data_IF_049092334257
#
_entry.id   IF_049092334257
#
_cell.length_a   1.000
_cell.length_b   1.000
_cell.length_c   1.000
_cell.angle_alpha   90.00
_cell.angle_beta   90.00
_cell.angle_gamma   90.00
#
_symmetry.space_group_name_H-M   'P 1'
#
loop_
_entity.id
_entity.type
_entity.pdbx_description
1 polymer ?
#
# COMPACT_ATOMS: atom_id res chain seq x y z
N UNK A 1 -23.54 -6.90 1.31
CA UNK A 1 -22.56 -6.45 2.04
C UNK A 1 -21.24 -6.73 1.68
N UNK A 2 -20.80 -6.16 -0.31
CA UNK A 2 -20.75 -4.93 -0.85
C UNK A 2 -19.55 -4.51 0.00
N UNK A 3 -18.70 -4.24 -0.97
CA UNK A 3 -17.10 -3.88 -1.24
C UNK A 3 -17.00 -2.55 -0.72
N UNK A 4 -16.23 -2.12 0.46
CA UNK A 4 -15.66 -0.53 0.43
C UNK A 4 -15.02 -0.19 -0.57
N UNK A 5 -14.71 -0.77 -1.63
CA UNK A 5 -13.84 -0.47 -2.54
C UNK A 5 -14.20 0.32 -3.42
N UNK A 6 -15.64 0.87 -3.58
CA UNK A 6 -15.95 1.59 -5.26
C UNK A 6 -15.78 3.20 -4.55
N UNK A 7 -15.64 3.94 -4.02
CA UNK A 7 -15.76 5.48 -3.20
C UNK A 7 -14.04 6.15 -3.18
N UNK A 8 -13.14 5.25 -3.50
CA UNK A 8 -11.36 5.75 -3.27
C UNK A 8 -10.97 5.92 -4.86
N UNK A 9 -12.21 5.95 -6.21
CA UNK A 9 -12.01 5.94 -7.69
C UNK A 9 -11.68 7.59 -8.06
N UNK A 10 -11.80 8.32 -7.09
CA UNK A 10 -11.32 9.76 -7.10
C UNK A 10 -9.92 9.45 -6.55
N UNK A 11 -8.94 9.73 -7.79
CA UNK A 11 -7.48 10.51 -8.27
C UNK A 11 -7.10 11.38 -7.36
N UNK A 12 -6.63 10.98 -6.08
CA UNK A 12 -5.63 11.71 -5.06
C UNK A 12 -4.53 11.28 -5.62
N UNK A 13 -3.97 12.50 -6.37
CA UNK A 13 -3.27 12.28 -7.42
C UNK A 13 -1.94 11.82 -7.08
N UNK A 14 -1.86 10.69 -7.77
CA UNK A 14 -1.03 9.30 -8.35
C UNK A 14 0.46 9.46 -7.91
N UNK A 15 0.86 11.39 -8.69
CA UNK A 15 2.35 11.58 -8.42
C UNK A 15 2.88 12.17 -6.66
N UNK A 16 1.75 12.75 -5.87
CA UNK A 16 1.43 12.56 -4.11
C UNK A 16 1.50 11.52 -3.51
N UNK A 17 1.14 10.88 -3.98
CA UNK A 17 0.92 9.25 -3.43
C UNK A 17 2.05 8.37 -3.21
N UNK A 18 2.63 8.27 -4.94
CA UNK A 18 3.83 7.76 -4.77
C UNK A 18 5.25 8.26 -4.20
N UNK A 19 4.93 9.24 -4.42
CA UNK A 19 6.26 10.36 -3.62
C UNK A 19 5.72 9.77 -2.26
N UNK A 20 5.26 10.21 -1.36
CA UNK A 20 4.71 9.69 0.28
C UNK A 20 5.04 8.38 0.31
N UNK A 21 4.79 7.24 -0.86
CA UNK A 21 4.60 5.86 -0.47
C UNK A 21 6.37 5.59 -0.88
N UNK A 22 7.21 6.42 -1.55
CA UNK A 22 8.28 6.46 -1.62
C UNK A 22 9.48 6.95 0.05
N UNK A 23 8.78 7.80 0.52
CA UNK A 23 9.97 8.42 1.71
C UNK A 23 9.03 7.55 2.40
N UNK A 24 8.17 6.92 2.45
CA UNK A 24 7.84 6.13 3.30
C UNK A 24 8.30 4.68 3.23
N UNK A 25 8.71 4.11 2.53
CA UNK A 25 9.38 2.81 1.90
C UNK A 25 10.88 3.52 2.61
N UNK A 26 11.51 3.96 2.44
CA UNK A 26 12.82 4.45 2.58
C UNK A 26 12.92 4.76 4.19
N UNK A 27 11.86 5.06 4.89
CA UNK A 27 11.82 5.37 6.23
C UNK A 27 11.65 4.01 6.92
N UNK A 28 11.15 2.87 6.53
CA UNK A 28 11.13 1.57 6.99
C UNK A 28 11.88 1.20 6.32
N UNK A 29 12.69 1.14 5.48
CA UNK A 29 13.43 -0.01 4.92
C UNK A 29 12.59 -0.94 3.93
N UNK A 30 11.43 -0.58 3.42
CA UNK A 30 10.87 -1.18 2.50
C UNK A 30 11.72 -1.12 0.74
N UNK A 31 11.56 -2.74 0.52
CA UNK A 31 12.22 -2.38 -0.92
C UNK A 31 11.05 -2.81 -2.05
N UNK A 32 11.10 -2.46 -3.22
CA UNK A 32 9.50 -2.83 -4.23
C UNK A 32 9.79 -4.20 -5.00
N UNK A 33 11.49 -4.40 -4.76
CA UNK A 33 11.55 -5.87 -5.40
C UNK A 33 11.00 -6.98 -5.02
N UNK A 34 11.30 -6.53 -3.08
CA UNK A 34 11.15 -7.69 -2.29
C UNK A 34 10.36 -6.99 -1.26
N UNK A 35 8.61 -6.50 -1.57
CA UNK A 35 8.14 -5.56 -0.44
C UNK A 35 7.89 -6.08 0.77
N UNK A 36 8.18 -6.27 2.18
CA UNK A 36 8.09 -6.90 3.29
C UNK A 36 6.27 -5.74 4.05
N UNK A 37 6.39 -4.73 4.08
CA UNK A 37 5.59 -3.51 4.22
C UNK A 37 4.23 -2.98 3.20
N UNK A 38 4.89 -3.14 2.12
CA UNK A 38 4.18 -2.40 1.37
C UNK A 38 3.77 -3.05 -0.08
N UNK A 39 2.98 -3.81 -0.29
CA UNK A 39 2.65 -4.35 -1.87
C UNK A 39 1.89 -3.15 -2.94
N UNK A 40 2.80 -3.06 -3.98
CA UNK A 40 2.36 -2.27 -5.26
C UNK A 40 1.25 -3.58 -6.00
N UNK A 41 -0.40 -3.16 -5.89
CA UNK A 41 -1.27 -3.87 -6.91
C UNK A 41 -1.39 -3.00 -7.70
N UNK A 42 -0.71 -3.41 -9.09
CA UNK A 42 -1.17 -2.64 -10.40
C UNK A 42 -2.80 -2.67 -10.92
N UNK A 43 -3.02 -1.39 -11.58
CA UNK A 43 -4.30 -0.69 -11.56
C UNK A 43 -5.26 -0.53 -10.35
N UNK A 44 -4.85 -1.06 -8.95
CA UNK A 44 -5.62 -0.83 -8.03
C UNK A 44 -4.84 0.32 -6.82
N UNK A 45 -3.34 0.06 -6.62
CA UNK A 45 -2.99 1.11 -5.87
C UNK A 45 -1.91 0.22 -5.07
N UNK A 46 -1.66 0.79 -3.62
CA UNK A 46 -0.48 0.28 -2.60
C UNK A 46 -1.55 -0.45 -1.61
N UNK A 47 -0.61 -1.26 -1.17
CA UNK A 47 -1.84 -2.76 -0.06
C UNK A 47 -0.08 -2.41 1.01
N UNK A 48 -1.13 -2.51 2.46
CA UNK A 48 -0.41 -2.57 3.56
C UNK A 48 -0.19 -3.85 4.05
N UNK A 49 0.99 -4.65 4.02
CA UNK A 49 0.93 -6.38 4.25
C UNK A 49 1.41 -6.10 5.70
N UNK A 50 2.27 -5.45 6.66
CA UNK A 50 3.09 -5.98 7.35
C UNK A 50 2.16 -5.82 8.54
N UNK A 51 1.10 -6.36 8.87
CA UNK A 51 0.20 -6.22 9.95
C UNK A 51 -0.61 -8.42 9.33
N UNK A 52 0.04 -8.88 8.47
CA UNK A 52 -0.42 -10.11 8.52
C UNK A 52 -0.03 -11.38 9.39
N UNK A 53 1.29 -11.12 10.50
CA UNK A 53 2.18 -11.98 10.77
C UNK A 53 1.63 -12.49 12.02
N UNK A 54 0.29 -11.85 12.93
CA UNK A 54 0.33 -11.56 13.71
C UNK A 54 -1.17 -11.94 14.68
N UNK A 55 -1.52 -12.99 14.14
CA UNK A 55 -2.29 -13.92 14.70
C UNK A 55 -2.48 -15.22 14.80
N UNK A 56 -1.80 -16.00 15.33
CA UNK A 56 -1.49 -17.27 15.67
C UNK A 56 -2.37 -17.44 17.30
N UNK A 57 -3.22 -17.20 17.47
CA UNK A 57 -4.49 -18.20 18.81
C UNK A 57 -4.84 -19.21 18.57
#
# INVERSE_FOLDING_TARGET
MEKLWDVTYDFVNDNTLTVYIKRLREKIGDDLCEPIYIETVRGIGYKWIGSENSVSI
#
